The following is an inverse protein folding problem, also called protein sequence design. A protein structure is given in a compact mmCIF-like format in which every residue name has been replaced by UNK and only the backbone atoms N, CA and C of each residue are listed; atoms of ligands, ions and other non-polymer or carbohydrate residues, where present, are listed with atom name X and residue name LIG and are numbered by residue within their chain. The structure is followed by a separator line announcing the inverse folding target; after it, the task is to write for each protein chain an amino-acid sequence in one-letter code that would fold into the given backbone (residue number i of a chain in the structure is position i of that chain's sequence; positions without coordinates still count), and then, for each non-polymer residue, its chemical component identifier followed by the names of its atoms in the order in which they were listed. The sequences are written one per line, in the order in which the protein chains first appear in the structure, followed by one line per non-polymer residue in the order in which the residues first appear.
data_IF_761934092616
#
_entry.id   IF_761934092616
#
_cell.length_a   1.000
_cell.length_b   1.000
_cell.length_c   1.000
_cell.angle_alpha   90.00
_cell.angle_beta   90.00
_cell.angle_gamma   90.00
#
_symmetry.space_group_name_H-M   'P 1'
#
loop_
_entity.id
_entity.type
_entity.pdbx_description
1 polymer ?
#
# COMPACT_ATOMS: atom_id res chain seq x y z
N UNK A 1 0.38 30.38 21.84
CA UNK A 1 1.47 28.87 22.28
C UNK A 1 0.30 27.61 22.18
N UNK A 2 -0.41 27.32 21.43
CA UNK A 2 -1.48 26.84 21.98
C UNK A 2 -1.67 25.49 20.24
N UNK A 3 -1.83 26.93 18.81
CA UNK A 3 -2.28 26.28 17.30
C UNK A 3 -1.21 25.24 17.23
N UNK A 4 0.01 25.80 17.44
CA UNK A 4 1.36 24.51 16.83
C UNK A 4 1.19 23.29 17.61
N UNK A 5 1.08 23.21 18.48
CA UNK A 5 1.11 22.27 19.70
C UNK A 5 -0.33 21.26 18.82
N UNK A 6 -1.20 21.97 18.80
CA UNK A 6 -3.04 21.23 18.90
C UNK A 6 -2.50 20.37 16.99
N UNK A 7 -1.77 21.09 15.98
CA UNK A 7 -1.45 21.02 14.39
C UNK A 7 -0.40 19.79 14.58
N UNK A 8 0.24 19.87 15.50
CA UNK A 8 1.19 18.65 16.07
C UNK A 8 0.63 17.45 16.04
N UNK A 9 -0.22 17.63 16.87
CA UNK A 9 -0.98 16.46 17.42
C UNK A 9 -1.85 15.86 16.46
N UNK A 10 -2.60 16.38 15.81
CA UNK A 10 -3.04 16.32 14.53
C UNK A 10 -2.64 15.71 13.28
N UNK A 11 -1.45 16.28 12.99
CA UNK A 11 -0.89 15.67 12.21
C UNK A 11 0.09 13.93 12.45
N UNK A 12 0.43 13.89 14.11
CA UNK A 12 0.73 12.46 14.53
C UNK A 12 -0.31 11.53 14.37
N UNK A 13 -1.70 12.03 15.06
CA UNK A 13 -2.80 11.08 14.75
C UNK A 13 -3.28 10.59 13.47
N UNK A 14 -2.91 11.45 12.11
CA UNK A 14 -3.30 11.63 10.74
C UNK A 14 -2.27 10.54 9.92
N UNK A 15 -0.80 10.68 10.83
CA UNK A 15 0.11 9.29 10.19
C UNK A 15 -0.32 8.44 10.54
N UNK A 16 -0.69 8.07 11.95
CA UNK A 16 -0.99 6.75 12.78
C UNK A 16 -2.49 6.09 11.95
N UNK A 17 -3.20 7.13 11.16
CA UNK A 17 -4.62 6.45 10.40
C UNK A 17 -3.93 6.44 9.42
N UNK A 18 -2.89 6.94 8.85
CA UNK A 18 -2.60 6.21 7.79
C UNK A 18 -1.66 5.40 7.30
N UNK A 19 -0.86 4.95 8.23
CA UNK A 19 -0.32 3.62 8.35
C UNK A 19 -0.71 2.53 8.77
N UNK A 20 -2.22 2.59 9.39
CA UNK A 20 -3.20 1.64 9.60
C UNK A 20 -3.85 0.94 8.70
N UNK A 21 -4.25 2.49 7.63
CA UNK A 21 -4.97 1.69 6.52
C UNK A 21 -4.07 1.02 5.70
N UNK A 22 -2.81 1.69 5.65
CA UNK A 22 -1.62 1.28 4.68
C UNK A 22 -1.42 -0.36 5.14
N UNK A 23 -1.48 -0.86 6.47
CA UNK A 23 -1.14 -2.33 7.09
C UNK A 23 -2.42 -3.12 6.25
N UNK A 24 -3.75 -2.59 7.01
CA UNK A 24 -5.09 -3.08 6.50
C UNK A 24 -5.09 -3.37 4.96
N UNK A 25 -4.48 -2.20 4.47
CA UNK A 25 -4.61 -2.69 2.69
C UNK A 25 -4.03 -3.60 2.42
N UNK A 26 -2.51 -3.71 2.97
CA UNK A 26 -1.41 -4.58 2.45
C UNK A 26 -1.80 -6.32 2.90
N UNK A 27 -2.47 -6.16 4.10
CA UNK A 27 -2.79 -7.72 5.00
C UNK A 27 -3.84 -8.17 3.86
N UNK A 28 -5.24 -7.68 3.22
CA UNK A 28 -6.11 -7.35 2.65
C UNK A 28 -5.47 -8.09 1.02
N UNK A 29 -4.73 -7.10 0.24
CA UNK A 29 -3.49 -8.17 -0.22
C UNK A 29 -3.11 -9.14 -0.59
N UNK A 30 -2.39 -9.45 0.61
CA UNK A 30 -1.46 -11.04 0.96
C UNK A 30 -2.43 -12.21 1.23
N UNK A 31 -4.05 -11.67 1.52
CA UNK A 31 -4.85 -12.78 1.76
C UNK A 31 -5.84 -12.41 0.33
N UNK A 32 -5.85 -11.75 -0.76
CA UNK A 32 -6.47 -12.01 -1.51
C UNK A 32 -7.96 -11.13 -1.27
N UNK A 33 -8.30 -10.47 -0.08
CA UNK A 33 -9.22 -9.75 0.08
C UNK A 33 -9.73 -8.38 -0.70
N UNK A 34 -10.59 -8.03 -1.33
CA UNK A 34 -11.53 -6.72 -2.06
C UNK A 34 -12.33 -6.01 -1.22
N UNK A 35 -11.82 -5.64 0.11
CA UNK A 35 -13.10 -4.64 0.50
C UNK A 35 -12.84 -3.08 -0.16
N UNK A 36 -13.99 -3.01 -0.38
CA UNK A 36 -14.49 -1.55 -1.07
C UNK A 36 -14.45 -0.45 0.04
N UNK A 37 -14.58 -1.09 1.47
CA UNK A 37 -14.61 0.41 2.58
C UNK A 37 -12.94 0.87 2.24
N UNK A 38 -11.62 -0.63 2.56
CA UNK A 38 -10.71 -0.13 2.47
C UNK A 38 -10.07 1.52 1.21
N UNK A 39 -10.41 1.05 0.54
CA UNK A 39 -10.21 1.94 -1.18
C UNK A 39 -10.63 3.11 -1.13
N UNK A 40 -11.59 3.54 -0.07
CA UNK A 40 -11.74 4.16 0.61
C UNK A 40 -11.38 5.40 1.82
N UNK A 41 -10.85 4.31 2.57
CA UNK A 41 -9.89 5.00 3.12
C UNK A 41 -8.85 5.35 2.91
N UNK A 42 -8.36 4.64 1.90
CA UNK A 42 -7.24 4.80 0.90
C UNK A 42 -6.95 6.12 0.09
N UNK A 43 -8.28 6.41 -0.47
CA UNK A 43 -8.29 7.56 -0.77
C UNK A 43 -8.63 8.99 0.08
N UNK A 44 -9.04 8.35 1.63
CA UNK A 44 -9.36 9.69 2.44
C UNK A 44 -7.77 10.24 2.90
N UNK A 45 -6.83 9.26 3.32
CA UNK A 45 -5.72 8.93 4.06
C UNK A 45 -4.74 9.36 2.56
N UNK A 46 -5.03 9.35 1.63
CA UNK A 46 -3.95 9.89 0.12
C UNK A 46 -2.83 8.64 0.37
N UNK A 47 -3.19 7.25 0.79
CA UNK A 47 -2.10 6.16 0.76
C UNK A 47 -2.35 5.15 -0.14
N UNK A 48 -1.35 4.73 -0.84
CA UNK A 48 -1.30 3.33 -1.60
C UNK A 48 -0.32 1.92 -1.43
N UNK A 49 -0.68 1.19 -1.21
CA UNK A 49 0.15 -0.26 -1.35
C UNK A 49 0.30 -0.91 -2.52
N UNK A 50 1.32 -1.90 -2.43
CA UNK A 50 2.10 -3.00 -3.34
C UNK A 50 2.63 -3.85 -2.45
N UNK A 51 2.18 -5.61 -3.39
CA UNK A 51 3.03 -6.61 -2.74
C UNK A 51 3.14 -7.37 -3.71
N UNK A 52 4.60 -7.53 -4.15
CA UNK A 52 5.19 -8.19 -4.96
C UNK A 52 5.04 -9.90 -4.67
N UNK A 53 4.79 -11.09 -5.42
CA UNK A 53 4.93 -11.94 -5.19
C UNK A 53 6.32 -12.80 -6.29
N UNK A 54 6.82 -13.15 -5.76
CA UNK A 54 7.56 -14.10 -6.61
C UNK A 54 6.58 -15.54 -6.91
N UNK A 55 6.32 -16.30 -8.41
CA UNK A 55 6.31 -17.37 -8.38
C UNK A 55 7.43 -18.36 -8.30
N UNK A 56 7.65 -19.15 -7.02
CA UNK A 56 8.88 -19.95 -7.08
C UNK A 56 8.95 -21.53 -7.96
N UNK A 57 8.03 -21.56 -8.64
CA UNK A 57 8.16 -22.36 -9.75
C UNK A 57 8.72 -21.73 -10.87
N UNK A 58 8.12 -21.11 -11.41
CA UNK A 58 8.52 -20.25 -12.87
C UNK A 58 9.01 -19.10 -12.75
N UNK A 59 9.48 -18.57 -11.51
CA UNK A 59 10.12 -17.10 -11.76
C UNK A 59 9.24 -15.79 -11.79
N UNK A 60 8.27 -16.24 -12.10
CA UNK A 60 7.10 -14.62 -12.79
C UNK A 60 7.08 -13.87 -11.58
N UNK A 61 6.89 -12.50 -11.98
CA UNK A 61 6.92 -11.76 -10.62
C UNK A 61 5.61 -10.41 -11.06
N UNK A 62 4.80 -11.07 -10.11
CA UNK A 62 3.11 -10.41 -9.87
C UNK A 62 3.32 -9.11 -8.73
N UNK A 63 2.52 -8.43 -9.59
CA UNK A 63 2.29 -7.03 -8.37
C UNK A 63 0.73 -7.18 -7.88
N UNK A 64 0.77 -7.16 -7.02
CA UNK A 64 -0.71 -6.79 -6.65
C UNK A 64 -1.29 -5.22 -5.28
N UNK A 65 -1.81 -4.78 -6.15
CA UNK A 65 -1.51 -3.19 -5.23
C UNK A 65 -3.13 -2.65 -5.39
N UNK A 66 -3.14 -1.75 -4.21
CA UNK A 66 -4.65 -0.96 -4.05
C UNK A 66 -4.31 0.72 -3.51
N UNK A 67 -5.39 1.01 -3.82
CA UNK A 67 -5.07 2.84 -4.00
C UNK A 67 -6.67 3.39 -3.77
N UNK A 68 -6.74 4.55 -3.46
CA UNK A 68 -8.15 4.89 -3.86
C UNK A 68 -9.27 4.35 -5.10
N UNK A 69 -8.62 4.08 -6.17
CA UNK A 69 -8.61 3.53 -7.20
C UNK A 69 -9.54 2.47 -6.95
N UNK A 70 -8.94 1.26 -6.65
CA UNK A 70 -9.36 -0.09 -6.50
C UNK A 70 -7.85 -0.74 -6.15
N UNK A 71 -8.48 -2.07 -6.38
CA UNK A 71 -7.59 -3.40 -6.49
C UNK A 71 -7.05 -3.45 -7.87
N UNK A 72 -6.04 -3.87 -8.02
CA UNK A 72 -5.32 -4.16 -9.15
C UNK A 72 -3.82 -5.42 -9.06
N UNK A 73 -3.75 -6.05 -10.76
CA UNK A 73 -2.65 -6.83 -10.73
C UNK A 73 -1.95 -6.90 -11.67
N UNK A 74 -0.51 -6.36 -11.53
CA UNK A 74 0.25 -6.51 -13.00
C UNK A 74 1.19 -7.26 -12.83
N UNK A 75 1.32 -8.01 -13.89
CA UNK A 75 2.13 -9.03 -14.14
C UNK A 75 3.16 -8.53 -14.72
N UNK A 76 4.73 -9.11 -14.47
CA UNK A 76 5.78 -8.53 -15.04
C UNK A 76 6.58 -9.78 -15.50
N UNK A 77 6.60 -11.13 -15.45
CA UNK A 77 7.33 -11.85 -15.68
C UNK A 77 8.51 -12.27 -15.13
N UNK A 78 9.95 -12.49 -16.03
CA UNK A 78 10.67 -12.70 -14.98
C UNK A 78 11.19 -11.45 -14.81
N UNK A 79 10.92 -10.11 -15.29
CA UNK A 79 11.48 -8.87 -15.24
C UNK A 79 11.34 -8.16 -13.64
N UNK A 80 12.21 -8.90 -12.85
CA UNK A 80 12.05 -8.51 -11.43
C UNK A 80 12.67 -6.91 -11.14
N UNK A 81 13.71 -6.66 -11.60
CA UNK A 81 14.07 -5.30 -11.95
C UNK A 81 12.91 -4.43 -12.17
N UNK A 82 11.83 -4.62 -13.35
CA UNK A 82 10.83 -3.58 -13.59
C UNK A 82 10.20 -3.82 -12.41
N UNK A 83 9.24 -4.66 -12.02
CA UNK A 83 8.36 -4.80 -10.89
C UNK A 83 8.65 -3.91 -9.54
N UNK A 84 10.40 -4.05 -9.23
CA UNK A 84 10.42 -3.20 -7.82
C UNK A 84 10.42 -2.01 -8.04
N UNK A 85 10.72 -1.74 -9.45
CA UNK A 85 10.82 -0.44 -9.54
C UNK A 85 9.30 0.19 -9.60
N UNK A 86 8.67 -0.65 -9.98
CA UNK A 86 6.58 -0.18 -9.88
C UNK A 86 6.41 -0.26 -8.55
N UNK A 87 6.90 -1.30 -7.94
CA UNK A 87 6.46 -1.16 -6.12
C UNK A 87 6.95 0.20 -5.42
N UNK A 88 8.03 0.48 -5.38
CA UNK A 88 8.85 1.41 -5.18
C UNK A 88 8.09 2.95 -5.26
N UNK A 89 6.84 2.81 -6.14
CA UNK A 89 6.03 4.05 -6.38
C UNK A 89 4.55 3.92 -5.43
N UNK A 90 4.73 3.22 -4.83
CA UNK A 90 3.58 3.44 -3.63
C UNK A 90 4.30 3.54 -2.40
N UNK A 91 3.31 4.10 -1.34
CA UNK A 91 3.60 3.89 -0.13
C UNK A 91 4.00 3.29 0.64
N UNK A 92 4.31 2.12 0.32
CA UNK A 92 4.69 0.43 1.14
C UNK A 92 5.70 0.77 1.90
N UNK A 93 5.42 0.83 3.35
CA UNK A 93 6.82 0.71 4.37
C UNK A 93 7.31 -0.73 4.29
N UNK A 94 7.95 -1.05 3.27
CA UNK A 94 9.14 -2.17 3.91
C UNK A 94 9.11 -2.10 5.59
N UNK A 95 8.93 -3.50 6.28
CA UNK A 95 9.12 -3.49 7.96
C UNK A 95 11.21 -3.49 7.50
N UNK A 96 11.65 -2.10 8.46
CA UNK A 96 12.93 -2.66 8.91
C UNK A 96 13.10 -3.25 9.54
#
# INVERSE_FOLDING_TARGET
MNDMVLQAQLNVLHNTEKQAVQSLLTTALQHGFQLAELTRLAEKYHTSVAVMEINNRNGDCIVNYANGSGYFTRQFGLHYGDASEFVEQFDTWWYQ
#
